data_IF_627787576711
#
_entry.id   IF_627787576711
#
_cell.length_a   1.000
_cell.length_b   1.000
_cell.length_c   1.000
_cell.angle_alpha   90.00
_cell.angle_beta   90.00
_cell.angle_gamma   90.00
#
_symmetry.space_group_name_H-M   'P 1'
#
loop_
_entity.id
_entity.type
_entity.pdbx_description
1 polymer ?
#
# COMPACT_ATOMS: atom_id res chain seq x y z
N UNK A 1 -16.34 42.17 38.48
CA UNK A 1 -15.34 40.73 38.16
C UNK A 1 -15.80 39.64 37.96
N UNK A 2 -17.58 39.20 38.65
CA UNK A 2 -17.94 37.92 38.12
C UNK A 2 -19.24 38.42 36.89
N UNK A 3 -19.54 39.37 37.46
CA UNK A 3 -20.21 40.03 35.99
C UNK A 3 -19.48 39.84 34.43
N UNK A 4 -18.31 40.15 34.16
CA UNK A 4 -17.97 39.53 32.99
C UNK A 4 -17.38 38.62 32.50
N UNK A 5 -16.97 38.08 33.97
CA UNK A 5 -17.19 36.56 33.33
C UNK A 5 -18.34 35.27 33.28
N UNK A 6 -19.69 36.37 33.95
CA UNK A 6 -20.93 35.32 33.44
C UNK A 6 -21.16 36.27 32.18
N UNK A 7 -20.81 37.13 31.45
CA UNK A 7 -21.34 37.89 30.31
C UNK A 7 -20.55 36.76 28.90
N UNK A 8 -19.07 36.30 29.46
CA UNK A 8 -18.47 35.63 28.61
C UNK A 8 -19.08 34.25 28.70
N UNK A 9 -19.19 34.09 29.53
CA UNK A 9 -19.91 31.97 29.61
C UNK A 9 -21.25 32.42 28.83
N UNK A 10 -21.87 33.25 29.08
CA UNK A 10 -23.38 33.52 28.61
C UNK A 10 -23.61 33.72 26.72
N UNK A 11 -21.98 34.61 26.39
CA UNK A 11 -21.77 34.99 24.91
C UNK A 11 -21.36 33.92 24.21
N UNK A 12 -20.52 32.81 24.94
CA UNK A 12 -19.95 32.03 24.20
C UNK A 12 -21.30 30.88 23.91
N UNK A 13 -22.34 30.92 25.23
CA UNK A 13 -23.26 29.80 24.82
C UNK A 13 -24.18 30.33 23.53
N UNK A 14 -24.65 31.92 23.69
CA UNK A 14 -25.19 31.79 22.46
C UNK A 14 -24.73 31.69 20.60
N UNK A 15 -23.40 32.75 21.01
CA UNK A 15 -22.76 32.16 19.82
C UNK A 15 -22.63 31.37 19.34
N UNK A 16 -22.19 30.52 20.28
CA UNK A 16 -22.31 28.48 19.63
C UNK A 16 -23.79 28.12 19.28
N UNK A 17 -24.32 28.19 20.15
CA UNK A 17 -26.12 27.57 19.68
C UNK A 17 -26.66 28.57 18.73
N UNK A 18 -26.14 29.75 18.21
CA UNK A 18 -26.31 30.44 17.03
C UNK A 18 -26.27 29.63 15.70
N UNK A 19 -24.77 29.44 15.49
CA UNK A 19 -23.91 29.47 14.59
C UNK A 19 -24.40 27.35 14.54
N UNK A 20 -24.32 26.99 15.39
CA UNK A 20 -25.08 25.63 15.67
C UNK A 20 -26.37 25.22 14.89
N UNK A 21 -26.80 26.19 15.00
CA UNK A 21 -28.94 26.45 14.50
C UNK A 21 -28.95 26.86 13.09
N UNK A 22 -28.15 27.40 12.66
CA UNK A 22 -27.99 28.59 11.26
C UNK A 22 -28.67 27.18 10.21
N UNK A 23 -29.87 28.08 9.97
CA UNK A 23 -30.39 27.29 8.64
C UNK A 23 -29.45 26.85 7.34
N UNK A 24 -29.99 25.87 6.58
CA UNK A 24 -29.28 25.47 5.49
C UNK A 24 -28.59 26.84 4.53
N UNK A 25 -29.89 27.60 4.41
CA UNK A 25 -29.95 28.68 3.70
C UNK A 25 -29.20 30.00 3.85
N UNK A 26 -29.03 30.31 5.64
CA UNK A 26 -27.89 31.48 6.31
C UNK A 26 -26.66 30.47 6.23
N UNK A 27 -26.27 29.18 6.80
CA UNK A 27 -24.96 28.23 5.99
C UNK A 27 -24.58 28.97 5.34
N UNK A 28 -25.11 28.87 3.39
CA UNK A 28 -25.20 28.44 2.58
C UNK A 28 -24.05 30.01 2.32
N UNK A 29 -25.06 31.32 2.74
CA UNK A 29 -24.44 32.69 2.02
C UNK A 29 -23.23 32.77 3.39
N UNK A 30 -22.89 32.26 4.77
CA UNK A 30 -21.73 32.48 5.55
C UNK A 30 -20.59 32.07 4.80
N UNK A 31 -19.62 33.35 4.66
CA UNK A 31 -18.14 32.86 4.47
C UNK A 31 -17.24 32.02 5.20
N UNK A 32 -16.40 31.26 4.81
CA UNK A 32 -15.44 30.59 5.30
C UNK A 32 -14.35 31.86 6.95
N UNK A 33 -14.02 32.31 5.78
CA UNK A 33 -13.24 33.85 6.62
C UNK A 33 -13.97 34.82 7.86
N UNK A 34 -15.34 34.86 7.58
CA UNK A 34 -16.45 35.14 8.71
C UNK A 34 -16.24 34.29 10.16
N UNK A 35 -16.10 32.85 9.61
CA UNK A 35 -16.03 31.49 10.68
C UNK A 35 -14.57 31.80 11.40
N UNK A 36 -13.66 31.94 10.76
CA UNK A 36 -12.28 31.74 11.25
C UNK A 36 -12.32 33.53 12.00
N UNK A 37 -12.83 34.41 11.91
CA UNK A 37 -12.61 35.52 12.56
C UNK A 37 -13.40 35.26 13.73
N UNK A 38 -14.54 34.61 13.65
CA UNK A 38 -15.62 34.55 15.30
C UNK A 38 -14.69 33.43 15.56
N UNK A 39 -14.26 32.85 15.63
CA UNK A 39 -13.60 31.61 16.60
C UNK A 39 -12.35 32.43 17.22
N UNK A 40 -11.60 32.98 16.27
CA UNK A 40 -10.03 33.73 16.85
C UNK A 40 -11.26 35.10 17.93
N UNK A 41 -12.16 35.35 17.50
CA UNK A 41 -12.34 36.46 18.60
C UNK A 41 -12.89 35.67 19.40
N UNK A 42 -13.92 34.92 19.71
CA UNK A 42 -14.40 34.34 21.27
C UNK A 42 -13.21 33.39 21.79
N UNK A 43 -12.06 32.76 21.21
CA UNK A 43 -10.77 32.58 21.90
C UNK A 43 -10.23 33.29 22.89
N UNK A 44 -9.96 35.19 21.99
CA UNK A 44 -9.42 35.93 22.50
C UNK A 44 -9.88 36.33 23.45
N UNK A 45 -11.49 35.92 24.17
CA UNK A 45 -12.78 36.39 25.05
C UNK A 45 -12.53 34.91 26.09
N UNK A 46 -12.49 34.05 25.73
CA UNK A 46 -12.34 32.95 26.49
C UNK A 46 -10.97 32.68 26.90
N UNK A 47 -10.04 33.21 26.30
CA UNK A 47 -8.71 33.25 27.35
C UNK A 47 -8.46 33.94 28.33
N UNK A 48 -9.39 34.85 28.60
CA UNK A 48 -9.05 36.05 29.67
C UNK A 48 -10.05 35.30 31.35
N UNK A 49 -10.60 34.26 30.57
CA UNK A 49 -11.69 33.59 31.87
C UNK A 49 -11.06 32.15 32.19
N UNK A 50 -10.70 31.27 30.85
CA UNK A 50 -10.28 29.29 31.28
C UNK A 50 -8.72 29.69 31.01
N UNK A 51 -8.57 28.11 31.52
CA UNK A 51 -6.86 27.90 31.47
C UNK A 51 -7.12 27.37 30.09
N UNK A 52 -6.26 27.50 29.02
CA UNK A 52 -5.81 27.28 27.81
C UNK A 52 -6.51 25.63 27.29
N UNK A 53 -6.41 24.57 28.04
CA UNK A 53 -6.78 23.77 27.89
C UNK A 53 -8.10 23.93 28.29
N UNK A 54 -9.11 24.54 28.64
CA UNK A 54 -10.23 24.83 28.71
C UNK A 54 -11.10 25.49 27.66
N UNK A 55 -9.99 26.08 27.34
CA UNK A 55 -10.53 26.87 25.39
C UNK A 55 -10.40 25.94 24.38
N UNK A 56 -9.30 25.48 24.49
CA UNK A 56 -9.01 24.37 23.27
C UNK A 56 -10.12 23.60 23.36
N UNK A 57 -10.43 23.03 24.57
CA UNK A 57 -11.61 21.88 24.60
C UNK A 57 -12.99 22.65 23.93
N UNK A 58 -13.29 23.84 24.64
CA UNK A 58 -14.13 24.49 23.74
C UNK A 58 -14.88 25.10 22.53
N UNK A 59 -13.51 25.26 22.27
CA UNK A 59 -13.75 25.62 20.71
C UNK A 59 -13.24 24.42 19.86
N UNK A 60 -12.72 23.49 20.07
CA UNK A 60 -12.05 22.36 19.11
C UNK A 60 -13.61 21.48 19.01
N UNK A 61 -14.25 21.41 20.14
CA UNK A 61 -15.65 20.55 20.03
C UNK A 61 -16.54 21.42 19.07
N UNK A 62 -16.72 22.99 19.28
CA UNK A 62 -17.04 23.53 18.51
C UNK A 62 -16.82 23.66 16.92
N UNK A 63 -15.99 23.66 16.89
CA UNK A 63 -15.18 23.33 15.27
C UNK A 63 -15.58 21.95 14.44
N UNK A 64 -15.43 20.82 15.47
CA UNK A 64 -15.94 19.66 15.29
C UNK A 64 -17.36 19.95 14.71
N UNK A 65 -18.32 20.41 16.11
CA UNK A 65 -19.67 20.06 15.58
C UNK A 65 -20.05 20.90 14.04
N UNK A 66 -19.15 22.09 14.26
CA UNK A 66 -19.83 23.34 12.79
C UNK A 66 -19.29 22.10 11.62
N UNK A 67 -18.16 21.52 11.49
CA UNK A 67 -17.40 20.84 10.44
C UNK A 67 -18.50 19.88 10.03
N UNK A 68 -19.36 18.92 10.98
CA UNK A 68 -20.06 17.98 10.85
C UNK A 68 -21.57 18.10 10.29
N UNK A 69 -21.84 19.75 10.71
CA UNK A 69 -23.23 20.30 9.85
C UNK A 69 -22.68 21.10 8.88
N UNK A 70 -21.27 21.70 8.62
CA UNK A 70 -21.00 22.01 7.13
C UNK A 70 -21.25 20.12 5.89
N UNK A 71 -20.51 19.04 6.91
CA UNK A 71 -20.52 18.28 5.67
C UNK A 71 -22.10 17.26 5.55
N UNK A 72 -23.07 17.19 6.13
CA UNK A 72 -24.33 17.15 6.36
C UNK A 72 -25.07 18.23 5.52
N UNK A 73 -24.26 19.47 5.03
CA UNK A 73 -25.40 20.17 4.34
C UNK A 73 -25.56 20.02 3.23
N UNK A 74 -26.86 20.29 2.22
CA UNK A 74 -26.89 20.18 1.20
C UNK A 74 -25.90 20.64 0.26
N UNK A 75 -25.20 21.53 0.57
CA UNK A 75 -24.12 22.50 -0.92
C UNK A 75 -22.87 21.86 -0.49
N UNK A 76 -22.69 20.92 -2.21
CA UNK A 76 -21.51 20.59 -2.04
C UNK A 76 -20.22 21.16 -1.79
N UNK A 77 -20.18 22.61 -1.37
CA UNK A 77 -18.86 23.14 -0.85
C UNK A 77 -19.23 23.14 0.25
N UNK A 78 -20.27 23.40 1.06
CA UNK A 78 -19.98 22.99 2.72
C UNK A 78 -19.46 22.43 3.30
N UNK A 79 -19.51 21.12 2.44
CA UNK A 79 -19.61 19.48 2.61
C UNK A 79 -18.05 19.47 2.44
N UNK A 80 -17.59 20.16 1.52
CA UNK A 80 -16.10 19.97 1.17
C UNK A 80 -15.20 20.93 2.13
N UNK A 81 -15.94 21.82 2.31
CA UNK A 81 -15.28 22.68 4.02
C UNK A 81 -15.34 21.80 5.09
N UNK A 82 -16.35 20.96 5.45
CA UNK A 82 -16.88 20.28 6.52
C UNK A 82 -15.58 19.13 6.49
N UNK A 83 -15.18 18.63 5.65
CA UNK A 83 -14.29 17.69 5.28
C UNK A 83 -12.84 17.95 5.72
N UNK A 84 -12.46 19.10 5.07
CA UNK A 84 -11.48 20.04 4.92
C UNK A 84 -10.79 20.10 6.45
N UNK A 85 -11.75 20.66 7.31
CA UNK A 85 -11.60 20.75 8.84
C UNK A 85 -11.46 19.84 9.40
N UNK A 86 -12.29 18.89 9.49
CA UNK A 86 -12.32 17.66 10.19
C UNK A 86 -10.68 16.88 9.79
N UNK A 87 -10.53 17.33 8.37
CA UNK A 87 -8.48 16.51 7.74
C UNK A 87 -7.66 17.43 8.62
N UNK A 88 -7.92 18.71 8.72
CA UNK A 88 -7.06 19.87 9.53
C UNK A 88 -7.38 19.33 10.98
N UNK A 89 -8.26 19.17 11.57
CA UNK A 89 -8.17 18.47 12.89
C UNK A 89 -7.64 17.25 13.51
N UNK A 90 -7.34 16.25 12.26
CA UNK A 90 -6.77 14.75 12.31
C UNK A 90 -5.51 15.18 12.62
N UNK A 91 -4.67 16.60 11.55
CA UNK A 91 -3.48 16.57 11.81
C UNK A 91 -2.69 17.08 13.00
N UNK A 92 -3.90 18.03 13.75
CA UNK A 92 -3.72 19.08 14.57
C UNK A 92 -3.62 17.64 16.17
N UNK A 93 -4.61 16.97 15.61
CA UNK A 93 -4.49 15.92 17.01
C UNK A 93 -3.03 14.72 16.91
N UNK A 94 -2.68 14.51 15.91
CA UNK A 94 -1.59 13.63 15.62
C UNK A 94 -0.38 14.42 15.96
N UNK A 95 -0.64 15.76 15.99
CA UNK A 95 0.87 16.86 16.35
C UNK A 95 0.84 16.81 17.52
N UNK A 96 -0.42 16.83 18.26
CA UNK A 96 -0.05 16.95 19.61
C UNK A 96 0.03 15.53 20.36
N UNK A 97 -0.46 14.34 20.06
CA UNK A 97 0.25 13.01 20.79
C UNK A 97 1.34 13.50 20.61
N UNK A 98 2.06 13.14 19.81
CA UNK A 98 3.81 13.65 19.08
C UNK A 98 4.64 14.39 20.52
N UNK A 99 3.37 15.70 20.45
CA UNK A 99 4.35 17.07 21.67
C UNK A 99 4.16 15.97 23.26
N UNK A 100 2.66 15.29 22.89
CA UNK A 100 3.57 14.84 24.44
C UNK A 100 3.85 13.99 24.69
N UNK A 101 4.20 13.03 23.84
CA UNK A 101 5.01 11.95 23.44
C UNK A 101 6.73 12.16 23.73
N UNK A 102 6.77 13.21 23.06
CA UNK A 102 8.11 13.99 23.17
C UNK A 102 8.50 14.29 24.68
N UNK A 103 7.29 15.18 25.39
CA UNK A 103 7.43 15.67 26.82
C UNK A 103 7.71 15.00 27.77
N UNK A 104 6.63 13.54 27.65
CA UNK A 104 7.25 13.16 27.99
C UNK A 104 8.83 11.63 28.87
N UNK A 105 9.08 12.06 27.45
CA UNK A 105 10.39 11.54 27.04
C UNK A 105 11.42 12.87 27.97
N UNK A 106 11.47 13.38 28.13
CA UNK A 106 12.07 14.79 28.60
C UNK A 106 12.81 15.83 27.37
N UNK A 107 11.94 15.68 26.44
CA UNK A 107 12.60 16.56 25.04
C UNK A 107 11.77 17.49 25.05
N UNK A 108 12.70 18.33 25.87
CA UNK A 108 12.12 20.05 25.33
C UNK A 108 12.17 20.49 24.19
N UNK A 109 11.14 20.83 23.67
CA UNK A 109 11.29 22.01 22.36
C UNK A 109 11.36 23.06 22.59
N UNK A 110 12.28 24.02 22.58
CA UNK A 110 12.22 25.29 23.05
C UNK A 110 11.68 26.43 22.10
N UNK A 111 11.73 25.84 20.92
CA UNK A 111 11.29 25.92 19.38
C UNK A 111 10.10 26.09 19.63
N UNK A 112 9.28 27.23 19.27
CA UNK A 112 7.67 27.07 18.74
C UNK A 112 7.33 26.03 17.67
N UNK A 113 6.80 25.27 18.04
CA UNK A 113 6.35 24.21 17.14
C UNK A 113 5.78 24.80 15.51
N UNK A 114 6.45 24.41 14.70
CA UNK A 114 6.16 25.08 13.44
C UNK A 114 4.73 24.87 12.70
N UNK A 115 4.23 23.81 13.58
CA UNK A 115 3.17 22.88 13.07
C UNK A 115 2.47 23.23 13.80
N UNK A 116 1.17 23.65 13.76
CA UNK A 116 0.10 24.03 14.57
C UNK A 116 -0.77 22.58 15.21
N UNK A 117 -0.75 22.82 16.42
CA UNK A 117 -1.04 21.35 17.23
C UNK A 117 -2.58 21.59 17.83
N UNK A 118 -2.83 20.61 18.40
CA UNK A 118 -4.70 20.90 19.32
C UNK A 118 -3.89 21.49 20.70
N UNK A 119 -4.68 22.06 20.98
CA UNK A 119 -4.67 22.57 22.71
C UNK A 119 -5.03 21.46 23.59
N UNK A 120 -6.51 20.66 23.09
CA UNK A 120 -7.37 19.65 23.81
C UNK A 120 -7.17 18.47 23.34
N UNK A 121 -7.51 18.17 21.88
CA UNK A 121 -8.17 16.91 21.00
C UNK A 121 -7.03 16.54 20.73
N UNK A 122 -7.01 14.98 21.61
CA UNK A 122 -5.83 13.90 21.02
C UNK A 122 -6.32 13.00 19.78
N UNK A 123 -5.27 12.25 19.51
CA UNK A 123 -5.95 11.11 18.84
C UNK A 123 -7.08 10.20 19.31
N UNK A 124 -7.30 10.13 20.72
CA UNK A 124 -7.90 9.06 21.75
C UNK A 124 -9.54 9.82 21.25
N UNK A 125 -9.29 11.11 21.92
CA UNK A 125 -10.92 11.59 21.83
C UNK A 125 -11.23 11.99 20.63
N UNK A 126 -10.59 12.42 19.24
CA UNK A 126 -11.08 12.53 17.75
C UNK A 126 -11.51 10.88 17.61
N UNK A 127 -11.12 9.99 17.52
CA UNK A 127 -11.22 8.72 17.95
C UNK A 127 -12.72 8.13 18.08
N UNK A 128 -12.96 8.64 19.50
CA UNK A 128 -13.95 8.60 20.00
C UNK A 128 -15.35 9.34 19.19
N UNK A 129 -15.12 10.44 19.00
CA UNK A 129 -15.76 11.43 18.36
C UNK A 129 -16.07 11.07 16.68
N UNK A 130 -15.23 10.58 16.39
CA UNK A 130 -15.74 9.99 14.57
C UNK A 130 -16.31 8.64 14.83
N UNK A 131 -16.58 7.78 15.47
CA UNK A 131 -16.92 6.80 16.02
C UNK A 131 -18.90 7.36 16.48
N UNK A 132 -18.71 7.89 17.26
CA UNK A 132 -20.21 9.19 17.65
C UNK A 132 -20.99 9.75 16.59
N UNK A 133 -19.70 9.71 15.41
CA UNK A 133 -20.59 10.55 14.68
C UNK A 133 -21.14 9.31 13.65
N UNK A 134 -20.60 8.84 13.58
CA UNK A 134 -20.30 7.25 12.20
C UNK A 134 -20.35 8.13 11.07
N UNK A 135 -18.26 8.49 10.97
CA UNK A 135 -18.61 9.84 9.97
C UNK A 135 -17.80 8.61 9.04
N UNK A 136 -17.09 7.39 8.63
CA UNK A 136 -16.87 6.87 8.47
C UNK A 136 -18.56 6.70 6.91
N UNK A 137 -19.42 6.18 7.36
CA UNK A 137 -20.58 6.59 6.52
C UNK A 137 -20.93 7.45 6.39
N UNK A 138 -20.64 8.19 6.35
CA UNK A 138 -21.13 10.14 5.80
C UNK A 138 -20.31 10.41 4.57
N UNK A 139 -18.94 9.66 4.71
CA UNK A 139 -17.91 9.75 3.54
C UNK A 139 -18.21 8.90 2.58
N UNK A 140 -18.49 7.65 2.99
CA UNK A 140 -18.00 6.44 2.07
C UNK A 140 -19.76 6.11 1.65
N UNK A 141 -21.06 6.23 2.77
CA UNK A 141 -21.59 5.75 2.36
C UNK A 141 -22.76 5.75 1.08
N UNK A 142 -24.10 6.01 1.11
CA UNK A 142 -25.13 6.17 -0.26
C UNK A 142 -24.79 7.70 -0.32
N UNK A 143 -24.92 8.78 0.57
CA UNK A 143 -24.50 9.69 0.23
C UNK A 143 -23.18 10.24 -0.10
N UNK A 144 -22.54 9.51 -0.08
CA UNK A 144 -21.36 9.91 -0.92
C UNK A 144 -20.88 10.43 -2.03
N UNK A 145 -19.29 11.55 -2.17
CA UNK A 145 -19.64 12.73 -3.15
C UNK A 145 -18.01 12.41 -3.69
N UNK A 146 -17.97 12.37 -4.94
CA UNK A 146 -16.54 12.15 -5.28
C UNK A 146 -15.23 12.95 -4.55
N UNK A 147 -16.09 14.37 -4.70
CA UNK A 147 -14.57 15.19 -4.42
C UNK A 147 -14.44 15.31 -2.62
N UNK A 148 -15.55 14.42 -2.00
CA UNK A 148 -15.28 14.40 -0.51
C UNK A 148 -14.41 13.00 -0.33
N UNK A 149 -14.49 12.10 -1.28
CA UNK A 149 -14.14 11.17 -1.16
C UNK A 149 -12.39 11.04 -1.67
N UNK A 150 -12.05 12.01 -2.59
CA UNK A 150 -10.66 12.20 -2.71
C UNK A 150 -9.87 13.08 -1.63
N UNK A 151 -10.65 13.91 -0.81
CA UNK A 151 -10.28 14.19 0.63
C UNK A 151 -10.08 13.74 1.62
N UNK A 152 -10.69 12.51 1.83
CA UNK A 152 -10.68 11.61 2.68
C UNK A 152 -9.66 10.48 3.34
N UNK A 153 -7.90 10.77 2.39
CA UNK A 153 -6.92 9.58 2.73
C UNK A 153 -6.53 9.88 3.83
N UNK A 154 -6.20 11.09 4.42
CA UNK A 154 -5.79 11.15 6.02
C UNK A 154 -6.72 10.96 7.20
N UNK A 155 -8.02 10.93 6.69
CA UNK A 155 -8.83 9.94 7.52
C UNK A 155 -8.53 8.59 7.67
N UNK A 156 -8.45 8.06 6.57
CA UNK A 156 -8.27 6.99 6.39
C UNK A 156 -6.93 6.22 6.87
N UNK A 157 -5.74 6.89 6.77
CA UNK A 157 -4.30 6.74 6.97
C UNK A 157 -4.60 6.74 8.57
N UNK A 158 -5.16 7.86 8.80
CA UNK A 158 -5.44 8.20 10.88
C UNK A 158 -6.26 6.89 11.37
N UNK A 159 -7.51 6.49 10.91
CA UNK A 159 -7.93 4.82 11.23
C UNK A 159 -7.07 4.01 10.94
N UNK A 160 -6.17 4.43 10.39
CA UNK A 160 -5.22 2.57 9.82
C UNK A 160 -4.39 2.78 10.79
N UNK A 161 -3.53 3.85 11.61
CA UNK A 161 -2.41 4.25 12.06
C UNK A 161 -3.27 3.38 13.51
N UNK A 162 -4.29 3.91 13.80
CA UNK A 162 -4.98 3.69 14.63
C UNK A 162 -5.45 2.35 15.58
N UNK A 163 -5.45 1.47 14.37
CA UNK A 163 -5.91 0.11 14.34
C UNK A 163 -7.92 0.07 13.87
N UNK A 164 -8.55 1.22 13.55
CA UNK A 164 -9.86 1.65 13.41
C UNK A 164 -10.34 0.92 12.59
N UNK A 165 -9.67 0.81 11.48
CA UNK A 165 -10.01 0.78 9.71
C UNK A 165 -9.89 -0.93 9.68
N UNK A 166 -11.39 -1.38 9.59
CA UNK A 166 -11.25 -3.04 9.57
C UNK A 166 -11.81 -3.00 7.87
N UNK A 167 -11.90 -4.92 7.73
CA UNK A 167 -12.43 -5.14 6.42
C UNK A 167 -13.48 -4.81 6.30
N UNK A 168 -14.76 -4.45 7.27
CA UNK A 168 -15.94 -4.23 6.71
C UNK A 168 -16.32 -2.56 5.98
N UNK A 169 -15.08 -1.89 6.59
CA UNK A 169 -14.62 -0.31 5.58
C UNK A 169 -14.34 -0.67 4.51
N UNK A 170 -13.47 -1.30 4.47
CA UNK A 170 -12.88 -2.10 3.11
C UNK A 170 -14.14 -2.59 1.94
N UNK A 171 -15.13 -2.96 2.76
CA UNK A 171 -16.30 -3.62 1.70
C UNK A 171 -16.68 -2.25 1.32
N UNK A 172 -17.47 -1.23 2.36
CA UNK A 172 -17.97 -0.44 2.17
C UNK A 172 -17.32 0.41 1.08
N UNK A 173 -16.23 0.97 1.11
CA UNK A 173 -15.26 1.30 -0.13
C UNK A 173 -15.50 1.04 -1.18
N UNK A 174 -15.39 -0.66 -1.42
CA UNK A 174 -15.57 -1.19 -2.92
C UNK A 174 -16.60 -1.55 -3.02
N UNK A 175 -18.14 -2.06 -2.52
CA UNK A 175 -19.32 -1.56 -2.84
C UNK A 175 -19.86 -0.11 -3.55
N UNK A 176 -19.40 0.81 -3.01
CA UNK A 176 -19.39 2.39 -3.01
C UNK A 176 -18.46 2.56 -4.45
N UNK A 177 -17.92 1.73 -5.31
CA UNK A 177 -17.23 1.89 -6.22
C UNK A 177 -17.94 1.04 -7.45
N UNK A 178 -18.25 -0.20 -6.87
CA UNK A 178 -19.12 -1.10 -7.70
C UNK A 178 -20.36 -0.47 -8.12
N UNK A 179 -21.14 -0.35 -7.91
CA UNK A 179 -22.65 0.50 -7.99
C UNK A 179 -22.85 2.00 -8.34
N UNK A 180 -21.88 2.80 -8.74
CA UNK A 180 -22.01 4.18 -8.66
C UNK A 180 -21.42 4.85 -10.35
N UNK A 181 -21.64 6.05 -10.46
CA UNK A 181 -21.58 6.55 -12.03
C UNK A 181 -19.48 6.40 -12.01
N UNK A 182 -19.17 6.64 -12.99
CA UNK A 182 -17.66 6.32 -13.48
C UNK A 182 -16.87 7.51 -12.29
N UNK A 183 -17.23 8.67 -12.01
CA UNK A 183 -16.87 9.71 -11.33
C UNK A 183 -16.71 9.29 -10.20
N UNK A 184 -17.20 8.47 -9.65
CA UNK A 184 -17.04 8.04 -8.10
C UNK A 184 -16.49 6.47 -7.97
N UNK A 185 -16.78 5.62 -8.87
CA UNK A 185 -15.35 4.74 -9.18
C UNK A 185 -14.07 5.33 -8.92
N UNK A 186 -13.95 6.71 -10.10
CA UNK A 186 -12.32 6.64 -10.13
C UNK A 186 -11.92 7.44 -8.80
N UNK A 187 -13.05 8.52 -8.11
CA UNK A 187 -12.45 9.06 -7.11
C UNK A 187 -12.13 8.17 -5.68
N UNK A 188 -12.76 7.00 -5.80
CA UNK A 188 -12.10 6.06 -4.34
C UNK A 188 -11.23 5.04 -5.10
N UNK A 189 -11.15 4.28 -6.74
CA UNK A 189 -9.89 4.16 -6.83
C UNK A 189 -8.13 4.91 -6.61
N UNK A 190 -8.45 6.22 -6.82
CA UNK A 190 -7.23 7.26 -6.83
C UNK A 190 -7.57 7.30 -5.08
N UNK A 191 -8.50 7.37 -4.44
CA UNK A 191 -8.48 7.43 -2.82
C UNK A 191 -7.37 5.87 -2.14
N UNK A 192 -7.72 4.81 -2.77
CA UNK A 192 -7.30 3.39 -2.63
C UNK A 192 -5.53 3.36 -3.29
N UNK A 193 -5.32 4.24 -4.40
CA UNK A 193 -4.52 4.35 -4.67
C UNK A 193 -3.02 4.86 -3.19
N UNK A 194 -4.11 6.03 -2.96
CA UNK A 194 -3.12 7.55 -2.08
C UNK A 194 -2.71 6.51 -0.59
N UNK A 195 -3.70 5.75 -0.26
CA UNK A 195 -3.83 5.21 1.07
C UNK A 195 -2.52 4.07 1.02
N UNK A 196 -2.82 3.40 -0.05
CA UNK A 196 -1.88 1.67 -0.15
C UNK A 196 -1.27 1.46 0.28
N UNK A 197 0.18 2.36 0.18
CA UNK A 197 1.25 2.73 1.05
C UNK A 197 1.26 2.01 2.50
N UNK A 198 -0.15 2.13 3.18
CA UNK A 198 -0.30 2.37 4.86
C UNK A 198 -0.56 0.52 5.14
N UNK A 199 -1.40 0.01 4.08
CA UNK A 199 -2.29 -1.05 3.82
C UNK A 199 -1.07 -2.66 4.74
N UNK A 200 -1.65 -3.67 5.35
CA UNK A 200 -0.86 -4.48 5.97
C UNK A 200 -1.05 -5.31 4.26
N UNK A 201 0.09 -6.44 4.41
CA UNK A 201 -0.27 -7.81 3.82
C UNK A 201 -1.84 -8.44 3.55
N UNK A 202 -2.20 -8.43 4.70
CA UNK A 202 -3.39 -9.20 4.84
C UNK A 202 -4.48 -8.41 4.25
N UNK A 203 -4.63 -6.96 4.26
CA UNK A 203 -5.60 -6.15 3.60
C UNK A 203 -5.42 -6.04 1.77
N UNK A 204 -4.68 -6.23 1.67
CA UNK A 204 -3.67 -5.88 0.01
C UNK A 204 -4.30 -7.47 -0.41
N UNK A 205 -4.11 -8.60 0.57
CA UNK A 205 -4.57 -9.82 0.23
C UNK A 205 -6.30 -9.67 -0.42
N UNK A 206 -6.46 -9.18 0.59
CA UNK A 206 -8.05 -8.96 0.85
C UNK A 206 -8.63 -7.99 -0.59
N UNK A 207 -8.36 -6.77 -0.74
CA UNK A 207 -8.41 -6.18 -2.34
C UNK A 207 -7.80 -7.06 -3.63
N UNK A 208 -6.66 -7.91 -3.72
CA UNK A 208 -6.91 -8.88 -4.60
C UNK A 208 -7.94 -9.83 -4.71
N UNK A 209 -8.46 -10.88 -3.88
CA UNK A 209 -9.25 -11.26 -3.91
C UNK A 209 -10.64 -10.69 -4.33
N UNK A 210 -10.86 -9.22 -3.80
CA UNK A 210 -12.21 -8.54 -4.91
C UNK A 210 -11.80 -8.32 -6.59
N UNK A 211 -10.13 -8.45 -6.66
CA UNK A 211 -10.23 -7.69 -7.86
C UNK A 211 -10.63 -8.83 -8.70
N UNK A 212 -10.19 -10.09 -8.07
CA UNK A 212 -10.27 -11.76 -8.90
C UNK A 212 -12.15 -11.68 -8.93
N UNK A 213 -12.79 -11.43 -8.32
CA UNK A 213 -14.02 -11.74 -8.26
C UNK A 213 -15.04 -10.46 -9.75
N UNK A 214 -13.82 -9.51 -9.94
CA UNK A 214 -14.96 -8.40 -11.20
C UNK A 214 -14.68 -9.36 -12.01
N UNK A 215 -16.03 -9.42 -13.07
CA UNK A 215 -15.73 -10.38 -14.50
C UNK A 215 -15.04 -9.19 -15.28
N UNK A 216 -14.63 -9.88 -16.82
CA UNK A 216 -13.46 -9.05 -17.40
C UNK A 216 -14.35 -8.35 -17.83
N UNK A 217 -15.43 -7.87 -18.49
CA UNK A 217 -15.90 -6.50 -19.21
C UNK A 217 -15.76 -5.55 -18.13
N UNK A 218 -15.38 -5.64 -16.66
CA UNK A 218 -15.91 -4.03 -15.69
C UNK A 218 -14.26 -4.29 -15.39
N UNK A 219 -13.28 -4.77 -16.19
CA UNK A 219 -11.75 -4.27 -15.73
C UNK A 219 -11.51 -3.09 -16.82
N UNK A 220 -11.28 -1.90 -16.45
CA UNK A 220 -10.97 -0.74 -17.16
C UNK A 220 -9.39 -0.70 -16.75
N UNK A 221 -8.18 0.92 -17.22
CA UNK A 221 -7.50 1.03 -16.95
C UNK A 221 -7.11 1.66 -15.94
N UNK A 222 -8.24 1.93 -15.28
CA UNK A 222 -8.19 2.82 -14.04
C UNK A 222 -7.79 1.27 -12.45
N UNK A 223 -8.85 0.27 -12.82
CA UNK A 223 -8.04 -0.88 -12.43
C UNK A 223 -7.30 -1.59 -12.19
N UNK A 224 -6.44 -1.31 -13.72
CA UNK A 224 -5.19 -1.97 -14.15
C UNK A 224 -4.32 -1.27 -13.15
N UNK A 225 -4.55 0.49 -13.28
CA UNK A 225 -3.59 1.31 -12.44
C UNK A 225 -3.98 0.98 -10.88
N UNK A 226 -4.54 0.83 -10.34
CA UNK A 226 -5.20 -0.05 -8.92
C UNK A 226 -4.13 -0.92 -8.49
N UNK A 227 -4.21 -2.05 -9.55
CA UNK A 227 -3.40 -3.68 -9.27
C UNK A 227 -2.21 -3.02 -9.88
N UNK A 228 -1.39 -2.18 -10.24
CA UNK A 228 -0.12 -1.99 -10.33
C UNK A 228 0.13 -1.12 -8.88
N UNK A 229 -0.33 -0.58 -8.46
CA UNK A 229 -0.36 0.12 -7.19
C UNK A 229 -0.16 -0.80 -6.02
N UNK A 230 -0.96 -1.72 -5.72
CA UNK A 230 -1.24 -2.76 -5.05
C UNK A 230 0.01 -3.42 -4.97
N UNK A 231 0.21 -3.96 -5.78
CA UNK A 231 1.67 -4.99 -6.30
C UNK A 231 2.72 -4.49 -6.00
N UNK A 232 2.68 -3.30 -6.51
CA UNK A 232 4.31 -1.96 -5.89
C UNK A 232 4.33 -1.67 -4.44
N UNK A 233 3.40 -2.15 -3.75
CA UNK A 233 3.23 -2.29 -2.46
C UNK A 233 3.48 -3.21 -1.59
N UNK A 234 2.54 -4.21 -2.56
CA UNK A 234 3.37 -5.47 -1.72
C UNK A 234 4.90 -5.96 -2.07
N UNK A 235 5.47 -5.62 -2.84
CA UNK A 235 6.43 -5.45 -3.02
C UNK A 235 7.46 -4.67 -2.30
N UNK A 236 7.27 -3.93 -2.25
CA UNK A 236 7.73 -2.63 -1.02
C UNK A 236 8.16 -3.74 0.18
N UNK A 237 6.67 -4.27 0.60
CA UNK A 237 7.16 -4.92 1.90
C UNK A 237 7.82 -6.26 2.15
N UNK A 238 7.87 -6.73 0.91
CA UNK A 238 8.65 -7.61 0.52
C UNK A 238 10.47 -7.44 0.80
N UNK A 239 10.45 -6.05 -0.01
CA UNK A 239 11.41 -5.85 0.66
C UNK A 239 12.48 -4.87 1.74
N UNK A 240 11.73 -5.20 2.81
CA UNK A 240 11.64 -4.26 3.74
C UNK A 240 12.66 -5.47 4.70
N UNK A 241 14.27 -5.19 5.13
CA UNK A 241 14.63 -6.12 5.83
C UNK A 241 13.81 -6.49 7.21
N UNK A 242 13.38 -7.65 7.83
CA UNK A 242 12.90 -7.80 8.83
C UNK A 242 14.04 -7.54 9.99
N UNK A 243 13.45 -5.95 10.52
CA UNK A 243 14.60 -6.04 11.62
C UNK A 243 14.16 -6.64 12.66
N UNK A 244 14.28 -8.10 13.01
CA UNK A 244 14.74 -9.01 13.44
C UNK A 244 16.13 -8.46 14.61
N UNK A 245 15.61 -7.28 15.76
CA UNK A 245 16.32 -6.90 16.97
C UNK A 245 17.25 -8.35 16.94
N UNK A 246 18.85 -8.34 16.65
CA UNK A 246 19.41 -9.47 17.86
C UNK A 246 18.95 -9.45 19.26
N UNK A 247 18.65 -10.42 19.58
CA UNK A 247 18.36 -10.48 21.15
C UNK A 247 19.70 -10.22 21.54
N UNK A 248 19.97 -9.43 23.20
CA UNK A 248 21.18 -9.35 23.31
C UNK A 248 21.27 -10.57 23.99
N UNK A 249 23.21 -11.21 23.28
CA UNK A 249 23.42 -11.99 23.92
C UNK A 249 23.07 -12.69 25.46
N UNK A 250 22.19 -13.83 25.80
CA UNK A 250 22.40 -14.24 26.95
C UNK A 250 23.41 -14.01 27.51
N UNK A 251 24.06 -13.30 28.78
CA UNK A 251 25.48 -13.75 29.00
C UNK A 251 25.40 -14.88 29.87
N UNK A 252 26.70 -15.47 29.70
CA UNK A 252 26.73 -17.26 30.33
C UNK A 252 27.42 -16.83 31.61
N UNK A 253 26.77 -17.17 32.69
CA UNK A 253 26.68 -16.89 33.98
C UNK A 253 28.11 -17.09 35.00
N UNK A 254 29.26 -17.74 33.91
CA UNK A 254 30.69 -18.05 34.34
C UNK A 254 31.85 -16.88 33.94
N UNK A 255 31.66 -15.70 33.68
CA UNK A 255 33.00 -14.97 33.80
C UNK A 255 33.22 -14.27 35.34
N UNK A 256 34.17 -15.30 35.61
CA UNK A 256 34.97 -15.12 36.67
C UNK A 256 36.10 -13.91 36.43
N UNK A 257 35.87 -13.12 37.92
CA UNK A 257 36.96 -11.22 38.08
C UNK A 257 38.21 -11.50 37.70
N UNK A 258 38.53 -10.39 37.43
CA UNK A 258 40.23 -10.08 37.54
C UNK A 258 40.81 -9.52 35.84
N UNK A 259 40.98 -8.38 35.22
CA UNK A 259 41.85 -7.72 36.01
C UNK A 259 41.80 -6.46 35.39
N UNK A 260 41.81 -5.08 36.40
CA UNK A 260 41.90 -3.79 36.17
C UNK A 260 43.03 -2.91 36.22
N UNK A 261 43.70 -2.83 35.01
CA UNK A 261 44.61 -1.79 34.90
C UNK A 261 44.85 -1.28 33.30
N UNK A 262 44.28 -0.14 33.54
CA UNK A 262 45.17 1.40 32.81
C UNK A 262 46.04 1.43 31.72
N UNK A 263 45.97 2.39 31.23
CA UNK A 263 46.71 3.29 29.79
C UNK A 263 46.78 2.81 28.32
N UNK A 264 45.92 3.95 28.02
CA UNK A 264 46.46 4.79 26.55
C UNK A 264 47.48 4.92 25.99
N UNK A 265 47.67 4.27 24.73
CA UNK A 265 48.49 5.13 23.90
C UNK A 265 48.30 5.13 22.60
N UNK A 266 48.19 6.34 21.81
CA UNK A 266 47.76 6.80 20.40
C UNK A 266 49.31 6.26 19.73
N UNK A 267 49.05 5.55 18.90
CA UNK A 267 50.40 5.96 17.60
C UNK A 267 50.03 5.99 16.57
N UNK A 268 50.36 6.53 15.49
CA UNK A 268 49.42 6.76 14.30
C UNK A 268 50.91 5.86 13.00
N UNK A 269 50.44 4.69 11.98
CA UNK A 269 51.45 5.24 10.80
C UNK A 269 52.39 4.87 10.77
N UNK A 270 53.53 3.89 9.45
CA UNK A 270 53.09 4.03 7.86
C UNK A 270 52.75 2.29 7.20
N UNK A 271 52.17 2.45 6.08
CA UNK A 271 52.60 1.62 4.94
C UNK A 271 54.11 0.94 4.50
N UNK A 272 54.07 -0.15 4.41
CA UNK A 272 55.13 -0.62 3.66
C UNK A 272 54.41 -1.72 2.84
N UNK A 273 54.46 -1.91 1.36
CA UNK A 273 54.31 -3.05 0.47
C UNK A 273 55.65 -4.41 0.27
N UNK A 274 55.23 -5.65 0.05
CA UNK A 274 55.66 -6.28 -0.63
C UNK A 274 55.33 -7.83 -0.43
N UNK A 275 55.76 -8.63 -1.74
CA UNK A 275 54.42 -9.44 -1.99
C UNK A 275 54.54 -11.05 -1.45
N UNK A 276 53.55 -11.74 -1.46
CA UNK A 276 53.53 -13.04 -1.40
C UNK A 276 53.64 -14.02 -2.73
N UNK A 277 54.38 -15.03 -2.51
CA UNK A 277 54.96 -16.11 -3.69
C UNK A 277 54.31 -17.15 -3.70
N UNK A 278 53.44 -17.19 -4.78
CA UNK A 278 52.56 -18.33 -5.35
C UNK A 278 53.01 -19.89 -4.72
N UNK A 279 52.31 -20.72 -3.99
CA UNK A 279 52.96 -22.49 -4.63
C UNK A 279 51.51 -23.00 -4.59
N UNK A 280 51.78 -24.16 -5.62
CA UNK A 280 50.56 -25.21 -6.12
C UNK A 280 49.49 -25.71 -5.43
N UNK A 281 48.42 -25.97 -5.73
CA UNK A 281 47.33 -26.19 -4.56
C UNK A 281 47.28 -28.18 -4.99
N UNK A 282 47.31 -28.76 -3.59
CA UNK A 282 47.03 -29.90 -3.51
C UNK A 282 45.45 -30.77 -2.99
N UNK A 283 44.87 -31.10 -4.14
CA UNK A 283 43.47 -31.82 -3.84
C UNK A 283 43.79 -32.96 -3.33
N UNK A 284 42.68 -33.12 -2.06
CA UNK A 284 42.47 -34.56 -1.55
C UNK A 284 40.44 -34.30 -1.45
N UNK A 285 40.22 -35.29 -1.88
CA UNK A 285 38.57 -35.83 -1.64
C UNK A 285 38.58 -37.01 -0.95
N UNK A 286 37.31 -37.24 -0.56
CA UNK A 286 36.60 -38.95 -0.17
C UNK A 286 36.78 -38.85 1.46
N UNK A 287 35.58 -38.60 1.59
CA UNK A 287 34.56 -39.17 2.74
C UNK A 287 34.81 -40.84 3.45
N UNK A 288 34.72 -41.86 3.99
CA UNK A 288 33.26 -41.11 4.94
C UNK A 288 33.48 -42.09 6.77
N UNK A 289 32.18 -41.61 7.08
CA UNK A 289 31.76 -42.13 7.90
C UNK A 289 30.74 -42.20 9.35
N UNK A 290 29.40 -42.72 9.27
CA UNK A 290 28.10 -42.66 10.55
C UNK A 290 27.94 -42.68 11.51
N UNK A 291 27.65 -41.90 12.80
CA UNK A 291 27.34 -42.72 13.81
C UNK A 291 26.04 -42.12 13.74
N UNK A 292 24.76 -42.92 13.77
CA UNK A 292 23.98 -42.69 15.13
C UNK A 292 23.58 -43.15 16.38
N UNK A 293 22.91 -41.71 16.99
CA UNK A 293 22.40 -42.35 18.54
C UNK A 293 21.29 -41.51 18.74
N UNK A 294 20.23 -42.30 19.20
CA UNK A 294 18.35 -42.34 19.07
C UNK A 294 18.07 -41.23 20.46
N UNK A 295 17.07 -40.63 20.83
CA UNK A 295 15.75 -40.98 21.12
C UNK A 295 16.21 -40.21 22.81
N UNK A 296 15.24 -38.95 22.58
CA UNK A 296 14.37 -38.36 24.31
C UNK A 296 12.97 -37.43 23.28
N UNK A 297 12.30 -38.22 23.81
CA UNK A 297 11.10 -37.51 23.12
C UNK A 297 10.37 -36.43 24.38
N UNK A 298 9.38 -35.99 23.93
CA UNK A 298 8.34 -34.71 24.65
C UNK A 298 8.90 -34.11 25.77
N UNK A 299 8.33 -32.47 25.29
CA UNK A 299 6.85 -32.28 25.70
C UNK A 299 6.89 -30.66 24.59
N UNK A 300 5.78 -30.68 23.69
CA UNK A 300 5.58 -29.44 22.73
C UNK A 300 4.97 -28.25 23.80
N UNK A 301 5.34 -27.02 23.32
CA UNK A 301 4.91 -25.99 23.48
C UNK A 301 4.31 -25.36 21.95
N UNK A 302 2.91 -25.53 21.98
CA UNK A 302 1.84 -25.03 21.12
C UNK A 302 2.50 -24.23 20.18
N UNK A 303 2.22 -24.62 19.04
CA UNK A 303 2.32 -24.16 17.95
C UNK A 303 1.68 -23.08 17.43
N UNK A 304 2.84 -21.67 17.80
CA UNK A 304 2.05 -20.38 17.26
C UNK A 304 1.87 -20.53 16.06
N UNK A 305 0.63 -20.66 15.48
CA UNK A 305 1.01 -19.93 13.71
C UNK A 305 2.10 -19.54 13.29
N UNK A 306 2.65 -19.61 12.50
CA UNK A 306 3.68 -18.91 12.05
C UNK A 306 2.60 -18.09 10.94
N UNK A 307 2.92 -16.35 11.01
CA UNK A 307 2.31 -16.14 9.89
C UNK A 307 2.61 -16.17 8.57
N UNK A 308 2.29 -16.70 8.20
CA UNK A 308 1.88 -16.74 5.85
C UNK A 308 2.93 -16.78 5.21
N UNK A 309 3.37 -17.14 4.54
CA UNK A 309 3.57 -17.57 3.28
C UNK A 309 2.64 -15.82 2.75
N UNK A 310 2.45 -15.26 2.53
CA UNK A 310 1.62 -14.30 1.73
C UNK A 310 1.69 -15.17 0.39
N UNK A 311 0.85 -15.80 -0.28
CA UNK A 311 0.26 -15.95 -1.11
C UNK A 311 0.45 -14.88 -2.69
N UNK A 312 1.69 -14.83 -2.76
CA UNK A 312 1.18 -13.78 -3.98
C UNK A 312 1.00 -14.23 -5.44
N UNK A 313 0.89 -15.55 -5.41
CA UNK A 313 0.20 -16.27 -6.42
C UNK A 313 -0.94 -15.45 -6.65
N UNK A 314 -1.93 -15.41 -5.77
CA UNK A 314 -3.23 -14.59 -6.63
C UNK A 314 -3.20 -12.83 -7.43
N UNK A 315 -2.44 -12.58 -6.92
CA UNK A 315 -2.33 -11.28 -7.65
C UNK A 315 -1.58 -11.18 -9.27
N UNK A 316 -0.62 -12.85 -9.19
CA UNK A 316 0.01 -12.39 -10.48
C UNK A 316 -0.93 -13.42 -11.33
N UNK A 317 -1.46 -14.24 -10.80
CA UNK A 317 -2.54 -14.86 -10.98
C UNK A 317 -3.98 -14.44 -12.39
N UNK A 318 -4.27 -13.34 -11.28
CA UNK A 318 -5.43 -12.49 -11.90
C UNK A 318 -4.69 -11.53 -13.34
N UNK A 319 -3.16 -10.95 -12.89
CA UNK A 319 -2.76 -10.06 -14.14
C UNK A 319 -2.49 -11.29 -15.38
N UNK A 320 -2.25 -12.36 -15.38
CA UNK A 320 -2.32 -13.30 -16.11
C UNK A 320 -3.55 -14.17 -17.33
N UNK A 321 -4.50 -14.10 -16.57
CA UNK A 321 -5.88 -14.51 -16.66
C UNK A 321 -6.36 -12.86 -17.53
N UNK A 322 -5.60 -11.97 -17.27
CA UNK A 322 -6.28 -10.49 -18.27
C UNK A 322 -6.10 -11.25 -19.70
N UNK A 323 -4.95 -11.38 -20.16
CA UNK A 323 -4.83 -11.42 -21.34
C UNK A 323 -4.75 -12.75 -22.34
N UNK A 324 -5.54 -13.69 -21.30
CA UNK A 324 -5.72 -15.03 -21.97
C UNK A 324 -6.61 -15.24 -23.10
N UNK A 325 -6.99 -16.02 -23.89
CA UNK A 325 -7.87 -16.07 -24.83
C UNK A 325 -8.87 -15.99 -24.74
N UNK A 326 -9.41 -16.36 -23.23
CA UNK A 326 -11.05 -16.51 -22.49
C UNK A 326 -11.21 -14.59 -22.03
N UNK A 327 -10.14 -14.13 -21.76
CA UNK A 327 -10.50 -13.01 -21.41
C UNK A 327 -10.65 -11.95 -22.50
N UNK A 328 -10.45 -11.82 -23.87
CA UNK A 328 -10.11 -11.53 -25.02
C UNK A 328 -11.45 -11.53 -25.80
N UNK A 329 -11.82 -12.84 -25.70
CA UNK A 329 -12.96 -13.28 -25.93
C UNK A 329 -14.53 -12.81 -25.71
N UNK A 330 -13.89 -12.45 -23.90
CA UNK A 330 -15.28 -11.80 -23.09
C UNK A 330 -15.20 -10.53 -23.49
N UNK A 331 -14.52 -9.63 -24.44
CA UNK A 331 -14.06 -8.58 -24.43
C UNK A 331 -13.02 -7.28 -23.76
N UNK A 332 -12.33 -7.97 -23.49
CA UNK A 332 -11.23 -7.26 -22.50
C UNK A 332 -10.73 -6.77 -23.97
N UNK A 333 -10.64 -5.25 -24.04
CA UNK A 333 -10.02 -4.19 -24.91
C UNK A 333 -8.26 -4.69 -25.48
N UNK A 334 -7.88 -4.59 -26.07
CA UNK A 334 -6.32 -5.13 -26.66
C UNK A 334 -5.66 -4.66 -25.69
N UNK A 335 -5.48 -3.02 -25.41
CA UNK A 335 -5.25 -2.06 -24.51
C UNK A 335 -4.87 -2.51 -23.14
N UNK A 336 -5.86 -3.07 -22.83
CA UNK A 336 -6.17 -3.14 -21.40
C UNK A 336 -4.89 -4.68 -21.36
N UNK A 337 -5.30 -5.53 -22.89
CA UNK A 337 -4.36 -6.97 -22.34
C UNK A 337 -2.81 -6.50 -22.03
N UNK A 338 -2.51 -5.72 -23.24
CA UNK A 338 -1.19 -5.21 -23.10
C UNK A 338 -0.68 -4.34 -22.18
N UNK A 339 -1.30 -3.91 -21.45
CA UNK A 339 -1.16 -3.19 -20.44
C UNK A 339 -0.88 -3.76 -18.58
N UNK A 340 -1.72 -4.77 -18.83
CA UNK A 340 -1.52 -5.99 -18.03
C UNK A 340 -0.35 -6.80 -18.32
N UNK A 341 0.14 -7.36 -19.38
CA UNK A 341 1.32 -7.62 -20.29
C UNK A 341 2.59 -6.64 -19.55
N UNK A 342 2.51 -5.66 -19.68
CA UNK A 342 3.74 -4.98 -19.22
C UNK A 342 4.04 -5.03 -17.45
N UNK A 343 2.94 -5.01 -16.86
CA UNK A 343 2.76 -4.92 -15.58
C UNK A 343 3.26 -6.10 -15.42
N UNK A 344 2.62 -7.46 -15.79
CA UNK A 344 3.63 -9.00 -15.48
C UNK A 344 4.93 -8.96 -15.35
N UNK A 345 5.56 -8.62 -16.86
CA UNK A 345 6.71 -8.41 -16.99
C UNK A 345 7.37 -7.81 -16.41
N UNK A 346 7.38 -6.55 -15.76
CA UNK A 346 7.44 -6.01 -14.58
C UNK A 346 7.65 -6.27 -13.07
N UNK A 347 6.68 -7.23 -13.11
CA UNK A 347 6.50 -7.34 -11.58
C UNK A 347 7.69 -9.07 -11.41
N UNK A 348 7.55 -9.60 -12.59
CA UNK A 348 8.48 -11.03 -12.68
C UNK A 348 10.02 -11.03 -12.46
N UNK A 349 10.13 -9.85 -13.07
CA UNK A 349 11.63 -9.04 -13.65
C UNK A 349 11.84 -8.25 -12.56
N UNK A 350 11.34 -7.54 -11.67
CA UNK A 350 11.94 -6.45 -10.70
C UNK A 350 11.62 -7.41 -9.09
N UNK A 351 10.49 -8.04 -8.98
CA UNK A 351 9.93 -8.74 -7.36
C UNK A 351 9.94 -9.98 -7.54
N UNK A 352 9.51 -10.39 -8.68
CA UNK A 352 9.08 -12.06 -8.20
C UNK A 352 9.73 -12.89 -9.47
N UNK A 353 10.98 -13.01 -8.69
CA UNK A 353 12.29 -13.72 -9.33
C UNK A 353 11.48 -15.06 -9.44
N UNK A 354 11.19 -15.84 -8.44
CA UNK A 354 10.86 -17.31 -8.00
C UNK A 354 9.97 -17.64 -8.84
N UNK A 355 8.67 -17.22 -9.27
CA UNK A 355 8.20 -17.49 -10.39
C UNK A 355 8.02 -17.33 -11.36
N UNK A 356 9.31 -16.78 -12.03
CA UNK A 356 9.48 -16.45 -13.50
C UNK A 356 9.48 -17.88 -14.40
N UNK A 357 9.76 -18.98 -13.69
CA UNK A 357 9.80 -20.58 -14.43
C UNK A 357 8.79 -20.83 -14.43
N UNK A 358 7.54 -20.38 -13.70
CA UNK A 358 6.26 -21.13 -13.70
C UNK A 358 5.67 -20.44 -14.77
N UNK A 359 6.21 -18.83 -14.83
CA UNK A 359 4.99 -18.28 -16.23
C UNK A 359 5.85 -18.71 -17.36
N UNK A 360 7.29 -19.01 -17.63
CA UNK A 360 7.18 -19.65 -18.37
C UNK A 360 7.17 -20.74 -19.31
N UNK A 361 7.04 -21.66 -18.44
CA UNK A 361 6.24 -23.17 -18.67
C UNK A 361 4.82 -22.83 -19.09
N UNK A 362 3.93 -21.92 -18.58
CA UNK A 362 2.57 -21.64 -19.21
C UNK A 362 2.71 -21.20 -20.38
N UNK A 363 3.35 -19.82 -20.82
CA UNK A 363 3.87 -19.22 -22.40
C UNK A 363 4.01 -20.36 -23.04
N UNK A 364 4.81 -21.48 -22.63
CA UNK A 364 5.09 -22.64 -23.77
C UNK A 364 3.79 -23.55 -23.74
N UNK A 365 2.63 -23.34 -22.79
CA UNK A 365 1.96 -23.93 -22.74
C UNK A 365 0.95 -23.08 -23.51
N UNK A 366 0.33 -22.05 -23.59
CA UNK A 366 0.08 -21.35 -24.93
C UNK A 366 0.52 -21.25 -26.16
N UNK A 367 1.27 -21.61 -26.48
CA UNK A 367 2.23 -21.85 -27.95
C UNK A 367 1.73 -22.83 -28.30
N UNK A 368 2.00 -24.37 -27.11
CA UNK A 368 1.36 -25.26 -27.83
C UNK A 368 -0.09 -25.45 -28.14
N UNK A 369 -1.01 -24.63 -27.80
CA UNK A 369 -1.85 -23.94 -27.89
C UNK A 369 -3.04 -23.44 -29.22
N UNK A 370 -2.12 -23.27 -29.24
CA UNK A 370 -1.49 -21.83 -30.18
C UNK A 370 -2.64 -20.49 -30.21
N UNK A 371 -2.87 -20.52 -28.38
CA UNK A 371 -3.19 -19.27 -28.28
C UNK A 371 -2.92 -18.17 -27.41
N UNK A 372 -2.99 -17.07 -27.74
CA UNK A 372 -2.58 -16.15 -27.42
C UNK A 372 -0.88 -15.73 -27.69
N UNK A 373 -0.29 -16.26 -28.75
CA UNK A 373 1.26 -16.74 -28.72
C UNK A 373 2.05 -15.35 -28.76
N UNK A 374 1.72 -14.35 -29.42
CA UNK A 374 2.33 -13.21 -29.05
C UNK A 374 2.59 -12.88 -27.81
N UNK A 375 1.43 -12.73 -27.10
CA UNK A 375 1.63 -12.23 -25.84
C UNK A 375 2.52 -12.87 -25.03
N UNK A 376 2.51 -14.26 -25.08
CA UNK A 376 3.58 -15.44 -24.57
C UNK A 376 4.87 -15.19 -24.42
N UNK A 377 5.16 -15.08 -26.48
CA UNK A 377 6.51 -14.69 -26.71
C UNK A 377 6.84 -13.64 -25.93
N UNK A 378 6.13 -12.27 -25.90
CA UNK A 378 6.87 -10.99 -25.47
C UNK A 378 7.40 -11.35 -24.12
N UNK A 379 6.10 -12.14 -23.38
CA UNK A 379 6.73 -12.42 -21.38
C UNK A 379 7.90 -12.84 -21.39
N UNK A 380 7.91 -14.03 -22.04
CA UNK A 380 9.14 -15.27 -22.39
C UNK A 380 10.59 -14.10 -22.78
N UNK A 381 10.51 -13.81 -23.51
CA UNK A 381 11.58 -13.16 -24.41
C UNK A 381 11.94 -12.05 -23.05
N UNK A 382 11.24 -11.40 -22.35
CA UNK A 382 11.20 -10.40 -21.23
C UNK A 382 11.62 -10.92 -20.47
N UNK A 383 11.04 -11.97 -19.59
CA UNK A 383 11.45 -12.94 -18.43
C UNK A 383 12.93 -13.27 -18.77
N UNK A 384 13.43 -13.69 -20.08
CA UNK A 384 14.81 -14.70 -20.42
C UNK A 384 15.75 -13.54 -20.17
N UNK A 385 15.41 -11.81 -20.87
CA UNK A 385 16.37 -11.13 -20.91
C UNK A 385 16.61 -10.60 -20.20
N UNK A 386 15.73 -10.50 -18.80
CA UNK A 386 15.91 -10.25 -17.32
C UNK A 386 17.23 -11.28 -16.51
N UNK A 387 17.53 -12.53 -16.97
CA UNK A 387 18.88 -13.82 -16.32
C UNK A 387 20.10 -12.45 -16.92
N UNK A 388 20.83 -12.32 -15.93
CA UNK A 388 21.99 -11.76 -16.41
C UNK A 388 22.55 -12.05 -17.43
N UNK A 389 23.43 -10.66 -18.29
CA UNK A 389 24.47 -11.19 -18.92
C UNK A 389 25.69 -10.44 -18.38
N UNK A 390 25.33 -9.79 -17.10
CA UNK A 390 26.40 -9.40 -16.26
C UNK A 390 27.38 -10.76 -15.25
N UNK A 391 28.91 -9.90 -15.51
CA UNK A 391 29.69 -11.22 -15.11
C UNK A 391 29.85 -10.71 -13.34
N UNK A 392 28.98 -10.70 -12.78
CA UNK A 392 29.44 -10.95 -11.11
C UNK A 392 29.30 -12.32 -10.77
N UNK A 393 30.44 -12.58 -10.61
CA UNK A 393 31.18 -13.80 -9.96
C UNK A 393 30.36 -13.94 -8.59
N UNK A 394 29.81 -15.30 -8.24
CA UNK A 394 29.51 -15.72 -6.64
C UNK A 394 27.99 -16.53 -6.67
N UNK A 395 27.42 -16.36 -7.84
CA UNK A 395 26.17 -16.92 -8.00
C UNK A 395 25.68 -18.26 -8.95
N UNK A 396 25.94 -19.41 -8.79
CA UNK A 396 25.92 -20.24 -9.51
C UNK A 396 24.78 -20.42 -10.54
N UNK A 397 24.18 -19.49 -10.39
CA UNK A 397 22.37 -19.52 -10.45
C UNK A 397 22.47 -18.89 -12.13
N UNK A 398 21.63 -20.02 -13.54
CA UNK A 398 21.38 -19.51 -14.52
C UNK A 398 21.41 -18.50 -15.72
N UNK A 399 22.63 -18.88 -15.84
CA UNK A 399 22.78 -17.80 -17.52
C UNK A 399 21.57 -17.65 -18.50
N UNK A 400 21.23 -17.01 -19.06
CA UNK A 400 20.18 -16.74 -19.72
C UNK A 400 20.40 -17.60 -21.16
N UNK A 401 21.59 -18.42 -21.38
CA UNK A 401 21.81 -19.30 -21.85
C UNK A 401 21.55 -20.76 -21.53
N UNK A 402 21.66 -20.89 -20.33
CA UNK A 402 21.19 -22.36 -19.15
C UNK A 402 19.90 -21.97 -19.44
N UNK A 403 19.02 -21.20 -19.08
CA UNK A 403 17.36 -21.78 -19.28
C UNK A 403 17.00 -21.56 -20.57
N UNK A 404 17.96 -20.91 -21.78
CA UNK A 404 16.99 -21.78 -22.73
C UNK A 404 17.21 -22.48 -23.49
N UNK A 405 18.53 -23.35 -22.84
CA UNK A 405 19.10 -24.79 -23.32
C UNK A 405 18.26 -25.71 -22.51
N UNK A 406 18.15 -25.25 -21.33
CA UNK A 406 16.94 -25.92 -20.16
C UNK A 406 15.54 -26.34 -20.64
N UNK A 407 14.53 -25.28 -21.11
CA UNK A 407 13.42 -24.65 -21.94
C UNK A 407 13.66 -25.56 -23.19
N UNK A 408 14.27 -25.70 -23.62
CA UNK A 408 14.45 -26.72 -25.06
C UNK A 408 14.71 -28.21 -24.94
N UNK A 409 15.69 -28.51 -23.90
CA UNK A 409 15.63 -29.47 -23.71
C UNK A 409 14.32 -30.06 -22.40
N UNK A 410 13.80 -29.60 -22.01
CA UNK A 410 12.65 -30.47 -20.90
C UNK A 410 11.36 -29.86 -21.83
N UNK A 411 11.25 -28.78 -22.52
CA UNK A 411 9.98 -28.36 -23.21
C UNK A 411 9.91 -28.42 -24.64
N UNK A 412 11.27 -28.67 -25.37
CA UNK A 412 11.09 -28.27 -26.58
C UNK A 412 10.48 -27.18 -27.49
N UNK A 413 11.00 -26.25 -26.47
CA UNK A 413 11.07 -24.78 -26.95
C UNK A 413 10.79 -24.24 -28.23
N UNK A 414 11.61 -24.54 -28.98
CA UNK A 414 11.87 -24.31 -30.56
C UNK A 414 11.23 -25.04 -31.14
N UNK A 415 10.69 -25.89 -31.10
CA UNK A 415 10.29 -26.90 -32.12
C UNK A 415 8.47 -26.50 -31.43
N UNK A 416 8.10 -26.51 -30.24
CA UNK A 416 6.83 -25.54 -30.35
C UNK A 416 6.08 -24.61 -31.02
N UNK A 417 7.56 -23.25 -31.00
CA UNK A 417 7.47 -22.45 -31.83
C UNK A 417 6.94 -22.07 -32.98
N UNK A 418 8.16 -23.00 -33.67
CA UNK A 418 8.59 -23.57 -35.23
C UNK A 418 6.76 -24.75 -35.93
N UNK A 419 6.01 -25.30 -34.68
CA UNK A 419 4.23 -25.68 -35.13
C UNK A 419 3.68 -24.42 -34.85
N UNK A 420 3.63 -24.07 -33.77
CA UNK A 420 2.97 -22.48 -34.08
C UNK A 420 2.75 -21.86 -34.99
N UNK A 421 4.27 -21.21 -35.61
CA UNK A 421 4.16 -20.88 -36.71
C UNK A 421 3.97 -21.45 -38.07
N UNK A 422 4.01 -23.09 -37.97
CA UNK A 422 3.44 -23.82 -39.15
C UNK A 422 2.06 -23.62 -39.13
N UNK A 423 1.06 -23.69 -38.23
CA UNK A 423 -0.38 -23.65 -37.91
C UNK A 423 -0.97 -22.17 -38.40
N UNK A 424 -0.14 -21.17 -37.79
CA UNK A 424 -0.41 -19.66 -38.22
C UNK A 424 -0.33 -19.35 -39.47
N UNK A 425 0.89 -19.89 -40.33
CA UNK A 425 0.78 -19.80 -41.85
C UNK A 425 -0.60 -20.39 -42.54
N UNK A 426 -0.55 -21.85 -42.20
CA UNK A 426 -1.96 -22.39 -42.52
C UNK A 426 -3.65 -21.73 -42.33
N UNK A 427 -3.48 -21.42 -41.65
CA UNK A 427 -5.00 -20.33 -41.05
C UNK A 427 -4.59 -19.20 -42.24
N UNK A 428 -3.66 -18.05 -41.59
CA UNK A 428 -3.51 -17.45 -42.47
C UNK A 428 -3.59 -17.71 -44.17
N UNK A 429 -3.42 -18.69 -45.01
CA UNK A 429 -4.08 -19.19 -45.77
C UNK A 429 -4.96 -19.23 -46.38
N UNK A 430 -5.85 -19.73 -45.76
CA UNK A 430 -7.00 -20.59 -45.56
C UNK A 430 -7.99 -19.22 -45.42
N UNK A 431 -7.53 -18.11 -44.48
CA UNK A 431 -8.20 -16.53 -44.35
C UNK A 431 -8.33 -16.26 -45.67
N UNK A 432 -7.16 -16.06 -46.04
CA UNK A 432 -6.67 -15.20 -47.35
C UNK A 432 -7.50 -15.59 -48.44
N UNK A 433 -7.77 -17.19 -49.02
CA UNK A 433 -8.46 -17.81 -49.87
C UNK A 433 -10.16 -17.41 -49.74
N UNK A 434 -10.36 -17.25 -48.14
CA UNK A 434 -11.50 -17.00 -47.84
C UNK A 434 -11.95 -15.73 -48.62
N UNK A 435 -11.15 -14.77 -48.15
CA UNK A 435 -11.65 -12.75 -48.33
C UNK A 435 -11.33 -13.16 -50.38
N UNK A 436 -10.47 -13.87 -50.39
CA UNK A 436 -10.34 -13.62 -52.61
C UNK A 436 -11.31 -14.35 -53.13
N UNK A 437 -12.10 -14.79 -51.77
CA UNK A 437 -13.33 -16.39 -53.07
C UNK A 437 -15.30 -15.26 -52.15
N UNK A 438 -14.93 -14.16 -51.58
CA UNK A 438 -16.16 -13.52 -51.67
C UNK A 438 -16.10 -12.05 -52.09
N UNK A 439 -14.99 -11.49 -52.42
CA UNK A 439 -14.84 -10.56 -53.73
C UNK A 439 -15.34 -10.65 -55.15
N UNK A 440 -16.06 -12.15 -55.77
CA UNK A 440 -16.57 -12.65 -56.82
C UNK A 440 -17.45 -11.53 -56.31
N UNK A 441 -17.81 -10.57 -57.47
CA UNK A 441 -19.49 -10.17 -57.35
C UNK A 441 -20.29 -11.09 -58.55
N UNK A 442 -21.57 -11.27 -58.31
CA UNK A 442 -22.29 -12.24 -58.82
C UNK A 442 -22.68 -11.39 -60.29
#
# INVERSE_FOLDING_TARGET
QSFWRNLVKDLRKVVINTILNLTDEELRVTQKQDLVNLIKYLESLLEKIYSDEKVGKILESFELELSMKCLNSPYLEKRIYGISEIIEKITYAKNKDEEDQKVARGIYTYQYSIFKTAKWLNSAALLEWIDRQNLFEIIFGPRSHPQIVMRSAELIKFLYTNSRFTRDNIDVIWNSAAGKHEAEREALINLIQEVVSCFSPQDLQYFFSKLTSLSFPEIDSQILSLVKSLVKQMSNLCKAPRRTQPEPPLLSPWADDNDFTNKSEFVQVPLQEEPIPMGPPQYVNFNPEIHNEEDAVSTAPEEHEHPENIEFSQALEFIWSLWQEEALDSGVPEDIAKTALEALQDLLTIHFRAERVKFLLRCIENVRKNSVVLFSCQLMEQILSSYNASRIANSLLESKQHMIKWLEREQHLITELFNSLLVFKREAVEEAERIMGEEKPQ
#
